data_IF_871228858469
#
_entry.id   IF_871228858469
#
_cell.length_a   1.000
_cell.length_b   1.000
_cell.length_c   1.000
_cell.angle_alpha   90.00
_cell.angle_beta   90.00
_cell.angle_gamma   90.00
#
_symmetry.space_group_name_H-M   'P 1'
#
loop_
_entity.id
_entity.type
_entity.pdbx_description
1 polymer ?
#
# COMPACT_ATOMS: atom_id res chain seq x y z
N UNK A 1 -2.77 11.08 -8.14
CA UNK A 1 -4.15 10.11 -7.59
C UNK A 1 -3.77 9.96 -5.46
N UNK A 2 -2.93 8.96 -5.22
CA UNK A 2 -2.22 8.97 -4.03
C UNK A 2 -2.57 9.76 -3.04
N UNK A 3 -2.09 10.59 -3.57
CA UNK A 3 -1.36 12.10 -2.77
C UNK A 3 -2.60 12.93 -2.24
N UNK A 4 -3.53 13.07 -3.68
CA UNK A 4 -5.04 13.27 -3.34
C UNK A 4 -5.60 12.92 -2.22
N UNK A 5 -5.48 11.50 -2.18
CA UNK A 5 -6.21 10.83 -1.23
C UNK A 5 -5.31 10.72 0.14
N UNK A 6 -4.88 11.89 0.28
CA UNK A 6 -4.21 11.99 1.51
C UNK A 6 -3.54 11.02 2.38
N UNK A 7 -2.57 9.80 1.31
CA UNK A 7 -1.92 9.34 1.81
C UNK A 7 -0.42 9.83 2.14
N UNK A 8 -0.04 9.10 3.08
CA UNK A 8 1.38 10.03 3.60
C UNK A 8 2.80 9.25 2.88
N UNK A 9 2.69 8.35 2.80
CA UNK A 9 4.13 7.30 2.41
C UNK A 9 3.99 6.54 0.96
N UNK A 10 4.29 6.57 0.28
CA UNK A 10 4.54 5.24 -0.88
C UNK A 10 6.22 4.77 -0.82
N UNK A 11 6.40 3.53 -0.29
CA UNK A 11 7.54 2.78 -0.15
C UNK A 11 7.52 1.73 -1.65
N UNK A 12 8.14 1.99 -2.64
CA UNK A 12 8.93 1.24 -3.72
C UNK A 12 9.08 0.08 -3.54
N UNK A 13 9.01 -0.91 -3.30
CA UNK A 13 9.34 -2.45 -3.01
C UNK A 13 10.13 -2.82 -4.24
N UNK A 14 11.41 -3.16 -4.49
CA UNK A 14 11.20 -5.09 -5.13
C UNK A 14 10.78 -6.34 -4.78
N UNK A 15 10.49 -6.72 -5.38
CA UNK A 15 10.20 -8.08 -5.63
C UNK A 15 10.88 -8.95 -6.41
N UNK A 16 11.00 -10.68 -6.19
CA UNK A 16 11.70 -11.49 -7.05
C UNK A 16 11.01 -11.25 -8.13
N UNK A 17 9.79 -11.56 -8.83
CA UNK A 17 9.31 -10.92 -9.58
C UNK A 17 8.77 -9.87 -10.55
N UNK A 18 9.19 -8.63 -10.11
CA UNK A 18 9.52 -7.19 -10.56
C UNK A 18 9.81 -7.74 -11.67
N UNK A 19 9.82 -6.43 -12.31
CA UNK A 19 10.37 -6.24 -14.18
C UNK A 19 11.98 -5.70 -13.83
N UNK A 20 12.81 -6.51 -14.39
CA UNK A 20 14.52 -6.16 -14.30
C UNK A 20 14.53 -4.11 -14.35
N UNK A 21 15.43 -3.86 -13.92
CA UNK A 21 16.00 -2.46 -14.35
C UNK A 21 14.53 -1.36 -14.30
N UNK A 22 14.04 -1.18 -13.27
CA UNK A 22 13.19 -0.12 -12.99
C UNK A 22 13.88 0.71 -11.97
N UNK A 23 14.60 1.66 -12.80
CA UNK A 23 14.99 3.30 -12.04
C UNK A 23 13.91 3.94 -11.94
N UNK A 24 13.52 4.31 -10.55
CA UNK A 24 12.55 5.29 -10.60
C UNK A 24 13.09 6.87 -10.88
N UNK A 25 12.49 7.95 -11.31
CA UNK A 25 13.11 9.39 -11.50
C UNK A 25 12.02 9.93 -10.36
N UNK A 26 12.83 9.62 -9.30
CA UNK A 26 12.61 10.90 -7.89
C UNK A 26 12.72 12.10 -8.33
N UNK A 27 12.91 12.87 -9.18
CA UNK A 27 13.11 14.19 -9.56
C UNK A 27 11.37 14.40 -9.60
N UNK A 28 11.11 13.57 -10.98
CA UNK A 28 9.96 13.30 -12.03
C UNK A 28 8.77 12.95 -10.67
N UNK A 29 9.30 12.27 -9.99
CA UNK A 29 7.88 11.56 -9.18
C UNK A 29 7.42 12.92 -7.83
N UNK A 30 8.81 13.67 -7.71
CA UNK A 30 8.28 14.82 -6.58
C UNK A 30 8.03 15.85 -7.12
N UNK A 31 8.17 16.38 -8.35
CA UNK A 31 7.33 17.50 -9.40
C UNK A 31 5.87 17.02 -9.36
N UNK A 32 5.85 15.65 -9.83
CA UNK A 32 3.78 15.02 -9.84
C UNK A 32 3.89 15.51 -8.36
N UNK A 33 4.14 15.22 -7.02
CA UNK A 33 3.61 15.51 -6.04
C UNK A 33 3.58 16.89 -5.82
N UNK A 34 4.62 17.87 -6.14
CA UNK A 34 4.00 19.08 -5.59
C UNK A 34 3.38 19.21 -6.61
N UNK A 35 2.81 19.26 -7.65
CA UNK A 35 1.65 19.65 -8.24
C UNK A 35 0.31 18.71 -7.89
N UNK A 36 0.52 17.78 -8.04
CA UNK A 36 -0.85 17.40 -6.90
C UNK A 36 -1.40 18.51 -5.78
N UNK A 37 -0.13 18.42 -4.84
CA UNK A 37 -0.31 18.92 -3.82
C UNK A 37 -1.12 20.58 -3.83
N UNK A 38 -0.75 21.36 -4.89
CA UNK A 38 -1.28 22.59 -5.59
C UNK A 38 -2.87 22.27 -5.75
N UNK A 39 -3.16 21.44 -6.39
CA UNK A 39 -4.27 21.28 -7.25
C UNK A 39 -5.15 20.92 -6.03
N UNK A 40 -4.83 19.73 -5.03
CA UNK A 40 -5.41 18.99 -3.90
C UNK A 40 -5.40 20.18 -3.20
N UNK A 41 -5.14 21.22 -2.88
CA UNK A 41 -4.50 22.09 -1.51
C UNK A 41 -4.15 21.25 -0.54
N UNK A 42 -3.41 20.29 -0.72
CA UNK A 42 -2.79 19.56 0.82
C UNK A 42 -1.38 20.44 0.67
N UNK A 43 -1.56 20.68 2.24
CA UNK A 43 -0.15 21.07 2.71
C UNK A 43 1.08 20.08 2.99
N UNK A 44 0.70 18.85 3.76
CA UNK A 44 2.05 18.19 3.71
C UNK A 44 2.40 16.87 2.47
N UNK A 45 2.94 17.05 1.78
CA UNK A 45 3.11 16.23 0.61
C UNK A 45 3.25 14.96 0.61
N UNK A 46 2.95 13.57 -0.05
CA UNK A 46 3.22 12.26 -0.32
C UNK A 46 4.59 12.17 -0.30
N UNK A 47 5.25 11.55 0.43
CA UNK A 47 6.43 11.20 0.81
C UNK A 47 6.77 9.84 -0.02
N UNK A 48 7.87 10.12 -0.72
CA UNK A 48 8.33 8.91 -1.84
C UNK A 48 9.71 8.36 -1.18
N UNK A 49 9.44 7.14 -0.32
CA UNK A 49 10.85 6.59 -0.09
C UNK A 49 11.83 6.05 -1.12
N UNK A 50 13.21 6.20 -1.35
CA UNK A 50 13.89 4.92 -1.64
C UNK A 50 13.25 3.60 -1.85
N UNK A 51 13.71 3.23 -3.07
CA UNK A 51 13.37 1.48 -3.29
C UNK A 51 14.37 1.27 -2.56
N UNK A 52 13.09 -0.12 -1.88
CA UNK A 52 14.04 -1.24 -1.09
C UNK A 52 13.94 -2.58 -1.12
N UNK A 53 14.82 -3.76 -1.06
CA UNK A 53 14.45 -5.22 -1.18
C UNK A 53 13.29 -5.55 -0.56
N UNK A 54 12.91 -6.30 -0.72
CA UNK A 54 11.88 -7.50 0.04
C UNK A 54 11.92 -7.61 1.45
N UNK A 55 13.27 -8.06 2.00
CA UNK A 55 13.61 -8.36 2.96
C UNK A 55 14.05 -6.93 4.35
N UNK A 56 14.02 -5.69 3.56
CA UNK A 56 14.12 -4.59 4.28
C UNK A 56 12.70 -3.93 4.80
N UNK A 57 11.35 -4.70 3.38
CA UNK A 57 9.71 -4.42 4.03
C UNK A 57 9.44 -5.29 5.05
N UNK A 58 9.86 -6.21 5.19
CA UNK A 58 9.48 -7.49 6.52
C UNK A 58 9.92 -6.56 7.21
N UNK A 59 11.51 -6.47 7.86
CA UNK A 59 11.90 -5.67 8.79
C UNK A 59 10.97 -4.20 8.88
N UNK A 60 10.68 -3.33 8.27
CA UNK A 60 9.52 -2.06 7.85
C UNK A 60 8.28 -2.38 8.79
N UNK A 61 8.08 -3.37 8.26
CA UNK A 61 6.25 -3.59 8.74
C UNK A 61 6.09 -4.31 10.11
N UNK A 62 7.31 -4.98 10.40
CA UNK A 62 7.04 -5.56 11.77
C UNK A 62 6.41 -4.51 12.88
N UNK A 63 5.15 -5.03 13.64
CA UNK A 63 5.04 -4.20 14.52
C UNK A 63 3.53 -3.10 14.32
N UNK A 64 3.28 -2.96 12.92
CA UNK A 64 2.05 -2.31 12.42
C UNK A 64 1.05 -2.79 11.99
N UNK A 65 -0.13 -2.67 11.68
CA UNK A 65 -0.98 -3.34 11.20
C UNK A 65 -0.71 -3.32 9.14
N UNK A 66 -0.48 -4.07 8.75
CA UNK A 66 -0.26 -4.43 7.45
C UNK A 66 -1.50 -5.08 6.69
N UNK A 67 -2.01 -4.90 5.86
CA UNK A 67 -2.69 -5.47 4.79
C UNK A 67 -2.12 -5.88 3.51
N UNK A 68 -2.22 -6.70 3.59
CA UNK A 68 -1.62 -8.03 2.08
C UNK A 68 -3.11 -7.75 0.85
N UNK A 69 -2.75 -6.83 0.22
CA UNK A 69 -3.96 -6.98 -1.14
C UNK A 69 -3.37 -8.56 -2.27
N UNK A 70 -4.23 -9.23 -1.47
CA UNK A 70 -3.97 -10.92 -2.47
C UNK A 70 -5.26 -11.18 -3.67
N UNK A 71 -5.32 -11.73 -4.21
CA UNK A 71 -6.47 -12.50 -4.69
C UNK A 71 -6.97 -13.67 -4.64
N UNK A 72 -6.36 -14.57 -3.12
CA UNK A 72 -6.76 -15.97 -3.20
C UNK A 72 -8.11 -16.10 -2.53
N UNK A 73 -8.83 -16.94 -2.54
CA UNK A 73 -10.00 -16.92 -2.04
C UNK A 73 -10.34 -16.99 -0.44
N UNK A 74 -8.91 -17.04 -0.01
CA UNK A 74 -8.97 -17.31 1.39
C UNK A 74 -8.79 -15.89 1.91
N UNK A 75 -8.83 -14.63 1.06
CA UNK A 75 -8.89 -13.42 1.49
C UNK A 75 -9.85 -13.05 1.81
N UNK A 76 -10.51 -11.97 3.09
CA UNK A 76 -11.36 -11.40 3.74
C UNK A 76 -11.10 -9.98 3.16
N UNK A 77 -12.76 -9.36 3.02
CA UNK A 77 -13.10 -8.39 3.50
C UNK A 77 -12.42 -7.85 4.39
N UNK A 78 -12.00 -6.36 4.47
CA UNK A 78 -11.48 -5.52 5.45
C UNK A 78 -12.20 -5.55 6.27
N UNK A 79 -13.51 -5.14 6.50
CA UNK A 79 -15.00 -4.87 7.25
C UNK A 79 -14.43 -6.53 8.05
N UNK A 80 -13.84 -7.12 7.89
CA UNK A 80 -13.94 -8.21 8.70
C UNK A 80 -12.89 -8.60 9.53
N UNK A 81 -12.34 -7.92 9.96
CA UNK A 81 -11.31 -7.87 10.55
C UNK A 81 -11.75 -6.59 11.68
N UNK A 82 -11.85 -7.17 12.79
CA UNK A 82 -11.67 -5.79 13.95
C UNK A 82 -10.83 -5.09 14.37
N UNK A 83 -10.47 -4.06 13.83
CA UNK A 83 -9.58 -3.57 13.99
C UNK A 83 -9.80 -2.00 14.78
N UNK A 84 -9.34 -2.02 15.58
CA UNK A 84 -8.72 -0.34 16.07
C UNK A 84 -7.89 0.06 16.07
N UNK A 85 -8.22 1.23 15.47
CA UNK A 85 -6.72 1.85 14.69
C UNK A 85 -7.35 3.12 16.05
N UNK A 86 -6.33 3.58 16.51
CA UNK A 86 -5.62 4.86 17.41
C UNK A 86 -5.20 5.99 16.34
N UNK A 87 -5.34 6.99 16.76
CA UNK A 87 -4.50 8.39 16.70
C UNK A 87 -2.79 7.96 16.18
N UNK A 88 -2.05 8.18 15.42
CA UNK A 88 -0.78 7.57 15.09
C UNK A 88 -0.20 6.39 14.82
N UNK A 89 -1.75 5.19 14.70
CA UNK A 89 -1.49 4.04 14.11
C UNK A 89 -0.69 4.10 12.96
N UNK A 90 0.08 3.40 12.40
CA UNK A 90 0.21 3.08 11.02
C UNK A 90 0.01 1.93 10.24
N UNK A 91 -0.65 2.49 9.22
CA UNK A 91 -1.81 1.08 8.59
C UNK A 91 -0.70 1.37 7.05
N UNK A 92 -0.48 0.05 6.78
CA UNK A 92 0.37 -0.09 5.60
C UNK A 92 -0.92 -1.10 4.37
N UNK A 93 -0.84 -0.75 3.05
CA UNK A 93 -1.43 -1.56 2.30
C UNK A 93 -0.22 -2.01 1.22
N UNK A 94 0.45 -3.80 1.57
CA UNK A 94 1.29 -4.12 -0.02
C UNK A 94 0.44 -4.58 -0.97
N UNK A 95 1.00 -4.12 -2.20
CA UNK A 95 0.71 -4.14 -3.46
C UNK A 95 1.17 -5.05 -4.12
N UNK A 96 1.26 -6.23 -4.74
CA UNK A 96 2.09 -6.93 -5.63
C UNK A 96 2.75 -5.91 -6.42
N UNK A 97 3.65 -6.58 -7.69
CA UNK A 97 3.93 -6.06 -8.81
C UNK A 97 3.38 -7.57 -10.03
N UNK A 98 2.98 -6.52 -11.20
CA UNK A 98 2.25 -7.77 -12.39
C UNK A 98 2.86 -8.78 -12.34
N UNK A 99 4.09 -9.50 -11.95
CA UNK A 99 4.77 -10.84 -11.94
C UNK A 99 3.87 -11.34 -10.36
N UNK A 100 3.38 -10.83 -9.46
CA UNK A 100 2.56 -10.93 -8.67
C UNK A 100 3.82 -11.61 -7.33
N UNK A 101 3.17 -12.53 -6.69
CA UNK A 101 4.68 -12.75 -5.57
C UNK A 101 4.74 -14.39 -5.86
N UNK A 102 6.26 -14.50 -5.22
CA UNK A 102 6.52 -16.14 -5.03
C UNK A 102 5.71 -16.47 -3.91
N UNK A 103 5.72 -18.20 -3.66
CA UNK A 103 5.42 -18.49 -2.84
C UNK A 103 5.81 -18.47 -1.54
N UNK A 104 7.38 -18.29 -1.96
CA UNK A 104 7.87 -18.10 -0.41
C UNK A 104 8.05 -16.68 0.38
N UNK A 105 7.95 -15.79 -0.90
CA UNK A 105 7.25 -13.95 -0.06
C UNK A 105 5.87 -14.44 0.01
N UNK A 106 4.59 -14.80 -0.42
CA UNK A 106 3.78 -15.23 0.21
C UNK A 106 3.58 -16.01 1.59
N UNK A 107 4.50 -16.82 1.98
CA UNK A 107 4.52 -17.27 3.10
C UNK A 107 4.89 -16.23 3.95
N UNK A 108 5.88 -16.00 3.96
CA UNK A 108 6.82 -14.46 4.51
C UNK A 108 5.69 -13.56 5.30
N UNK A 109 4.73 -12.79 4.14
CA UNK A 109 3.73 -12.07 3.88
C UNK A 109 2.44 -11.92 5.05
N UNK A 110 2.39 -13.58 4.39
CA UNK A 110 1.10 -14.16 5.27
C UNK A 110 1.22 -14.58 6.96
N UNK A 111 2.51 -14.56 7.13
CA UNK A 111 2.89 -14.63 8.57
C UNK A 111 2.95 -13.19 9.48
N UNK A 112 3.31 -11.97 8.51
CA UNK A 112 2.92 -10.66 8.97
C UNK A 112 2.20 -9.63 8.87
N UNK A 113 1.17 -10.21 7.96
CA UNK A 113 0.03 -9.50 7.33
C UNK A 113 -1.57 -10.18 7.44
N UNK A 114 -1.80 -8.96 7.24
CA UNK A 114 -3.65 -9.32 6.97
C UNK A 114 -4.13 -9.67 5.46
N UNK A 115 -4.45 -10.82 5.10
CA UNK A 115 -4.55 -10.93 3.39
C UNK A 115 -6.34 -10.49 3.14
N UNK A 116 -5.72 -9.62 2.36
CA UNK A 116 -7.56 -8.73 2.06
C UNK A 116 -7.52 -9.19 0.89
N UNK A 117 -8.85 -9.37 0.20
CA UNK A 117 -9.52 -9.02 -0.72
C UNK A 117 -10.28 -7.97 -1.33
N UNK A 118 -9.28 -7.09 -2.47
CA UNK A 118 -9.60 -6.43 -3.02
C UNK A 118 -11.21 -6.01 -3.46
N UNK A 119 -11.20 -6.89 -4.79
CA UNK A 119 -12.29 -7.38 -5.69
C UNK A 119 -12.71 -8.44 -5.69
N UNK A 120 -13.41 -9.07 -6.45
CA UNK A 120 -13.53 -10.69 -7.21
C UNK A 120 -12.66 -10.81 -8.36
N UNK A 121 -12.32 -9.49 -9.06
CA UNK A 121 -11.28 -9.53 -10.32
C UNK A 121 -9.88 -9.08 -9.97
N UNK A 122 -9.06 -9.52 -10.88
CA UNK A 122 -7.64 -9.23 -10.67
C UNK A 122 -7.50 -7.42 -10.75
N UNK A 123 -7.01 -6.94 -10.29
CA UNK A 123 -6.35 -5.10 -10.30
C UNK A 123 -5.35 -5.02 -10.91
N UNK A 124 -4.58 -4.19 -11.67
CA UNK A 124 -3.46 -3.57 -11.94
C UNK A 124 -3.02 -2.97 -10.65
N UNK A 125 -2.02 -3.19 -10.08
CA UNK A 125 -1.25 -2.65 -9.28
C UNK A 125 -1.60 -0.88 -8.57
N UNK A 126 -1.76 -0.14 -9.68
CA UNK A 126 -2.48 1.20 -10.06
C UNK A 126 -3.73 1.17 -8.98
N UNK A 127 -4.97 0.74 -9.90
CA UNK A 127 -6.14 0.28 -9.43
C UNK A 127 -6.62 -0.01 -7.87
N UNK A 128 -5.67 -0.96 -7.67
CA UNK A 128 -5.81 -1.96 -6.25
C UNK A 128 -4.92 -0.31 -5.43
N UNK A 129 -3.97 0.03 -5.62
CA UNK A 129 -3.65 1.22 -4.57
C UNK A 129 -4.48 2.45 -4.76
N UNK A 130 -5.17 3.06 -5.66
CA UNK A 130 -6.23 3.72 -5.89
C UNK A 130 -7.50 3.20 -4.27
N UNK A 131 -7.82 1.77 -5.23
CA UNK A 131 -9.05 1.21 -3.91
C UNK A 131 -8.33 0.83 -3.07
N UNK A 132 -7.81 0.60 -2.52
CA UNK A 132 -6.85 0.20 -0.75
C UNK A 132 -7.05 1.50 -0.24
N UNK A 133 -6.44 2.31 -0.60
CA UNK A 133 -6.53 3.85 -0.12
C UNK A 133 -7.80 4.37 0.08
N UNK A 134 -8.70 4.41 -0.81
CA UNK A 134 -10.55 4.57 -0.93
C UNK A 134 -10.73 3.87 0.33
N UNK A 135 -10.67 2.87 0.70
CA UNK A 135 -10.91 1.96 1.52
C UNK A 135 -10.84 2.51 2.76
N UNK A 136 -9.27 2.68 3.07
CA UNK A 136 -8.87 3.27 4.07
C UNK A 136 -9.33 4.28 5.08
N UNK A 137 -9.64 5.60 3.70
CA UNK A 137 -10.21 6.28 4.04
C UNK A 137 -11.57 6.65 4.44
N UNK A 138 -12.58 5.90 3.98
CA UNK A 138 -14.26 4.97 4.29
C UNK A 138 -13.92 4.71 5.64
N UNK A 139 -13.12 3.79 6.03
CA UNK A 139 -13.01 3.09 7.28
C UNK A 139 -12.47 3.87 8.61
N UNK A 140 -11.53 5.00 8.62
CA UNK A 140 -10.87 6.01 9.09
C UNK A 140 -12.23 7.27 9.46
N UNK A 141 -13.09 7.18 8.53
CA UNK A 141 -14.14 8.36 8.68
C UNK A 141 -15.45 7.49 9.34
N UNK A 142 -15.45 6.19 9.97
CA UNK A 142 -16.56 5.87 10.79
C UNK A 142 -15.92 5.79 11.86
N UNK A 143 -14.63 5.62 12.15
CA UNK A 143 -14.53 5.19 13.81
C UNK A 143 -13.88 6.80 14.11
N UNK A 144 -14.36 7.78 13.83
CA UNK A 144 -14.02 9.28 14.06
C UNK A 144 -15.59 9.91 14.31
N UNK A 145 -16.79 8.66 14.22
CA UNK A 145 -17.97 9.65 14.68
C UNK A 145 -18.59 8.38 15.56
#
# INVERSE_FOLDING_TARGET
KLNELNISKIVPVVFSRSQNNIYLDYKRLNRIVVESCKQSNRVNPLIIENQIKFDELLEKIKGSTTFLCSEKETSKNINNYDLKIKNGDIINFIIGCEGGFTIDELNQLNSLTLPITLTKTILRSETAAIYAASILIERLKYERN
#
